data_IF_734514153019
#
_entry.id   IF_734514153019
#
_cell.length_a   1.000
_cell.length_b   1.000
_cell.length_c   1.000
_cell.angle_alpha   90.00
_cell.angle_beta   90.00
_cell.angle_gamma   90.00
#
_symmetry.space_group_name_H-M   'P 1'
#
loop_
_entity.id
_entity.type
_entity.pdbx_description
1 polymer ?
#
# COMPACT_ATOMS: atom_id res chain seq x y z
N UNK A 1 -11.70 -26.43 24.62
CA UNK A 1 -11.56 -24.93 24.11
C UNK A 1 -10.56 -24.69 23.06
N UNK A 2 -9.74 -25.62 22.31
CA UNK A 2 -9.06 -25.35 20.94
C UNK A 2 -10.27 -25.38 19.76
N UNK A 3 -10.54 -25.90 19.97
CA UNK A 3 -11.74 -25.71 18.54
C UNK A 3 -12.42 -23.97 18.50
N UNK A 4 -12.98 -23.66 19.41
CA UNK A 4 -13.61 -22.48 19.63
C UNK A 4 -12.35 -20.67 19.68
N UNK A 5 -11.26 -21.51 19.84
CA UNK A 5 -10.40 -19.91 19.55
C UNK A 5 -10.24 -20.32 18.37
N UNK A 6 -10.29 -21.49 17.80
CA UNK A 6 -9.58 -21.75 16.26
C UNK A 6 -10.83 -21.22 15.38
N UNK A 7 -12.49 -21.24 15.92
CA UNK A 7 -13.20 -20.87 15.28
C UNK A 7 -14.04 -19.29 15.48
N UNK A 8 -13.32 -18.66 16.20
CA UNK A 8 -13.62 -17.30 16.36
C UNK A 8 -12.57 -16.78 15.90
N UNK A 9 -11.10 -17.38 15.69
CA UNK A 9 -10.01 -16.68 14.76
C UNK A 9 -10.27 -16.63 13.40
N UNK A 10 -11.07 -18.02 12.63
CA UNK A 10 -11.35 -17.79 11.65
C UNK A 10 -12.51 -17.09 10.97
N UNK A 11 -13.24 -16.76 11.77
CA UNK A 11 -14.37 -15.70 11.80
C UNK A 11 -14.08 -14.25 11.90
N UNK A 12 -12.80 -13.85 12.59
CA UNK A 12 -11.97 -12.75 12.80
C UNK A 12 -11.22 -12.11 11.62
N UNK A 13 -10.92 -13.63 11.33
CA UNK A 13 -9.57 -12.95 9.81
C UNK A 13 -11.02 -12.81 8.92
N UNK A 14 -12.01 -13.56 8.36
CA UNK A 14 -12.98 -13.38 7.15
C UNK A 14 -13.27 -12.52 7.33
N UNK A 15 -13.91 -11.79 7.90
CA UNK A 15 -14.35 -10.21 8.32
C UNK A 15 -13.76 -8.91 7.90
N UNK A 16 -12.02 -9.26 8.71
CA UNK A 16 -10.63 -8.90 8.05
C UNK A 16 -10.53 -8.67 6.71
N UNK A 17 -10.31 -9.93 6.00
CA UNK A 17 -10.02 -9.86 4.75
C UNK A 17 -11.41 -8.96 3.85
N UNK A 18 -12.34 -9.49 4.33
CA UNK A 18 -13.71 -8.93 3.34
C UNK A 18 -13.49 -7.35 3.41
N UNK A 19 -13.16 -6.90 4.57
CA UNK A 19 -13.16 -4.99 4.80
C UNK A 19 -11.90 -4.84 4.15
N UNK A 20 -10.84 -5.35 4.00
CA UNK A 20 -9.82 -4.97 2.89
C UNK A 20 -10.04 -5.02 1.48
N UNK A 21 -11.00 -5.92 1.64
CA UNK A 21 -11.21 -5.99 -0.16
C UNK A 21 -12.65 -4.63 -0.37
N UNK A 22 -13.31 -5.07 0.77
CA UNK A 22 -14.23 -3.65 0.48
C UNK A 22 -13.49 -2.30 0.07
N UNK A 23 -12.74 -1.97 1.34
CA UNK A 23 -12.04 -0.60 1.38
C UNK A 23 -11.39 -0.68 0.17
N UNK A 24 -10.24 -1.15 -0.39
CA UNK A 24 -9.70 -1.47 -1.63
C UNK A 24 -10.34 -0.83 -2.81
N UNK A 25 -12.13 -1.65 -3.22
CA UNK A 25 -12.86 -1.14 -3.72
C UNK A 25 -13.31 0.12 -3.62
N UNK A 26 -13.54 0.21 -2.87
CA UNK A 26 -14.22 1.64 -2.33
C UNK A 26 -13.28 2.64 -2.94
N UNK A 27 -12.01 2.38 -2.30
CA UNK A 27 -11.03 3.73 -2.59
C UNK A 27 -11.01 3.60 -4.09
N UNK A 28 -11.04 2.70 -4.83
CA UNK A 28 -10.89 2.86 -6.08
C UNK A 28 -12.38 3.52 -6.59
N UNK A 29 -13.42 3.08 -6.51
CA UNK A 29 -15.05 3.57 -7.24
C UNK A 29 -15.49 4.82 -6.35
N UNK A 30 -15.21 4.68 -5.44
CA UNK A 30 -15.78 5.45 -4.46
C UNK A 30 -15.43 6.47 -3.23
N UNK A 31 -14.06 7.11 -3.85
CA UNK A 31 -12.61 7.40 -3.24
C UNK A 31 -13.35 8.54 -2.36
N UNK A 32 -13.83 9.54 -2.11
CA UNK A 32 -13.98 10.40 -1.13
C UNK A 32 -15.34 9.60 0.08
N UNK A 33 -16.69 9.44 0.04
CA UNK A 33 -16.83 7.90 0.95
C UNK A 33 -16.11 7.27 2.00
N UNK A 34 -15.39 6.74 1.26
CA UNK A 34 -14.46 5.64 1.74
C UNK A 34 -13.19 6.75 2.81
N UNK A 35 -12.68 7.46 2.49
CA UNK A 35 -11.99 8.57 3.13
C UNK A 35 -12.59 8.78 4.28
N UNK A 36 -14.06 9.41 3.98
CA UNK A 36 -14.82 9.89 5.12
C UNK A 36 -14.90 8.49 6.35
N UNK A 37 -15.35 7.43 5.80
CA UNK A 37 -15.23 6.09 7.02
C UNK A 37 -13.90 6.00 7.56
N UNK A 38 -12.72 6.17 6.44
CA UNK A 38 -11.63 5.96 7.35
C UNK A 38 -11.49 7.14 8.38
N UNK A 39 -11.47 8.17 8.04
CA UNK A 39 -11.50 9.33 8.86
C UNK A 39 -12.23 9.27 10.54
N UNK A 40 -13.69 8.52 9.99
CA UNK A 40 -14.06 8.49 11.26
C UNK A 40 -13.57 7.35 12.23
N UNK A 41 -13.08 6.64 11.81
CA UNK A 41 -12.42 5.12 12.08
C UNK A 41 -11.99 5.56 13.61
N UNK A 42 -11.93 4.97 14.87
CA UNK A 42 -11.17 5.46 15.93
C UNK A 42 -10.18 4.26 15.63
N UNK A 43 -8.66 4.71 15.48
CA UNK A 43 -7.81 3.70 14.82
C UNK A 43 -6.84 4.13 15.95
N UNK A 44 -5.89 3.00 16.64
CA UNK A 44 -4.84 2.77 17.51
C UNK A 44 -3.54 3.60 15.96
N UNK A 45 -2.54 4.07 17.06
CA UNK A 45 -1.20 3.25 15.86
C UNK A 45 -0.71 2.22 15.64
N UNK A 46 -0.36 2.05 14.47
CA UNK A 46 0.17 0.92 13.50
C UNK A 46 -1.07 0.20 12.88
N UNK A 47 -2.29 0.62 13.70
CA UNK A 47 -3.48 -0.10 13.21
C UNK A 47 -3.99 -0.33 11.51
N UNK A 48 -3.63 0.83 11.01
CA UNK A 48 -3.60 0.83 9.78
C UNK A 48 -2.45 0.14 8.92
N UNK A 49 -1.29 0.06 9.11
CA UNK A 49 -0.23 -1.27 8.75
C UNK A 49 -0.38 -2.56 8.95
N UNK A 50 -1.15 -2.51 10.57
CA UNK A 50 -1.67 -4.15 10.72
C UNK A 50 -2.73 -4.91 10.29
N UNK A 51 -3.61 -3.84 9.63
CA UNK A 51 -4.92 -4.50 9.53
C UNK A 51 -4.85 -4.08 7.54
N UNK A 52 -4.43 -3.64 7.22
CA UNK A 52 -4.51 -2.92 5.72
C UNK A 52 -3.11 -3.28 4.87
N UNK A 53 -2.30 -3.01 5.41
CA UNK A 53 -0.60 -2.71 4.26
C UNK A 53 0.18 -4.00 4.56
N UNK A 54 0.03 -4.58 5.98
CA UNK A 54 0.43 -5.88 5.93
C UNK A 54 0.15 -7.27 5.34
N UNK A 55 -1.47 -7.10 5.55
CA UNK A 55 -2.09 -8.47 4.70
C UNK A 55 -1.95 -8.36 3.09
N UNK A 56 -1.93 -6.99 2.66
CA UNK A 56 -1.84 -6.44 1.10
C UNK A 56 0.10 -6.66 0.34
N UNK A 57 0.78 -6.44 1.98
CA UNK A 57 1.74 -6.93 1.32
C UNK A 57 2.18 -8.39 1.16
N UNK A 58 1.86 -9.34 2.23
CA UNK A 58 1.61 -10.69 2.30
C UNK A 58 1.02 -11.33 0.74
N UNK A 59 -0.43 -10.91 0.90
CA UNK A 59 -1.15 -11.32 -0.49
C UNK A 59 -0.54 -11.21 -1.72
N UNK A 60 0.13 -10.08 -2.09
CA UNK A 60 0.85 -9.55 -3.19
C UNK A 60 2.18 -10.74 -3.66
N UNK A 61 2.90 -10.76 -2.43
CA UNK A 61 4.48 -11.33 -2.04
C UNK A 61 3.79 -13.33 -2.55
N UNK A 62 2.83 -13.73 -1.83
CA UNK A 62 2.09 -14.87 -2.24
C UNK A 62 1.90 -15.05 -3.49
N UNK A 63 1.08 -14.13 -3.96
CA UNK A 63 0.30 -14.76 -5.57
C UNK A 63 1.64 -14.26 -6.26
N UNK A 64 2.83 -13.23 -6.33
CA UNK A 64 4.17 -13.15 -7.08
C UNK A 64 5.05 -14.40 -7.14
N UNK A 65 4.71 -15.15 -5.99
CA UNK A 65 5.49 -16.38 -5.58
C UNK A 65 4.77 -17.82 -6.44
N UNK A 66 3.98 -17.85 -6.51
CA UNK A 66 2.71 -18.84 -7.07
C UNK A 66 3.10 -18.44 -8.51
N UNK A 67 2.88 -17.04 -9.33
CA UNK A 67 2.95 -16.89 -10.59
C UNK A 67 4.02 -16.96 -11.25
N UNK A 68 5.12 -16.22 -10.21
CA UNK A 68 6.17 -16.77 -11.03
C UNK A 68 6.45 -18.53 -11.12
N UNK A 69 6.14 -18.86 -10.08
CA UNK A 69 6.37 -20.41 -10.05
C UNK A 69 5.64 -21.03 -11.07
N UNK A 70 4.77 -20.75 -11.95
CA UNK A 70 3.73 -21.13 -12.94
C UNK A 70 4.73 -21.17 -13.92
N UNK A 71 5.35 -19.51 -14.07
CA UNK A 71 5.85 -18.90 -15.30
C UNK A 71 7.16 -19.46 -15.16
N UNK A 72 7.91 -19.87 -14.83
CA UNK A 72 9.43 -20.56 -14.72
C UNK A 72 9.60 -21.85 -14.86
N UNK A 73 10.31 -21.56 -16.70
CA UNK A 73 10.70 -22.94 -17.30
C UNK A 73 11.85 -23.85 -16.64
N UNK A 74 12.61 -23.14 -16.24
CA UNK A 74 13.67 -24.39 -15.59
C UNK A 74 14.85 -23.97 -14.51
N UNK A 75 14.23 -22.89 -13.41
CA UNK A 75 14.89 -21.85 -12.09
C UNK A 75 13.76 -21.72 -11.35
N UNK A 76 13.18 -22.47 -11.22
CA UNK A 76 11.85 -22.06 -10.24
C UNK A 76 11.97 -21.49 -9.03
N UNK A 77 12.09 -22.11 -8.12
CA UNK A 77 11.99 -21.78 -6.46
C UNK A 77 13.41 -21.19 -6.62
N UNK A 78 14.37 -20.71 -6.93
CA UNK A 78 15.44 -19.77 -6.65
C UNK A 78 14.74 -18.12 -6.80
N UNK A 79 14.24 -18.18 -8.38
CA UNK A 79 13.74 -16.91 -8.45
C UNK A 79 12.49 -16.06 -8.09
N UNK A 80 11.47 -17.20 -7.68
CA UNK A 80 10.31 -16.77 -7.21
C UNK A 80 10.80 -16.30 -5.62
N UNK A 81 11.63 -16.61 -5.17
CA UNK A 81 11.74 -16.91 -3.53
C UNK A 81 12.48 -15.25 -3.50
N UNK A 82 13.72 -15.47 -4.50
CA UNK A 82 14.21 -13.65 -4.52
C UNK A 82 13.11 -12.52 -4.84
N UNK A 83 12.22 -12.92 -6.47
CA UNK A 83 11.24 -12.01 -6.46
C UNK A 83 10.72 -11.39 -5.16
N UNK A 84 10.18 -12.41 -4.49
CA UNK A 84 9.06 -12.35 -3.14
C UNK A 84 9.97 -12.03 -2.00
N UNK A 85 11.23 -12.39 -1.96
CA UNK A 85 12.03 -11.18 -0.68
C UNK A 85 12.11 -9.65 -1.33
N UNK A 86 12.21 -9.62 -2.81
CA UNK A 86 12.54 -8.22 -3.22
C UNK A 86 11.42 -7.39 -2.95
N UNK A 87 9.98 -8.04 -3.30
CA UNK A 87 8.74 -7.43 -3.07
C UNK A 87 8.38 -7.05 -1.73
N UNK A 88 8.72 -7.68 -0.94
CA UNK A 88 8.33 -7.48 0.53
C UNK A 88 9.49 -6.71 0.90
N UNK A 89 11.01 -6.38 0.62
CA UNK A 89 11.46 -4.70 1.19
C UNK A 89 11.01 -3.94 0.42
N UNK A 90 10.75 -3.92 -0.72
CA UNK A 90 10.25 -2.51 -1.39
C UNK A 90 9.18 -2.13 -0.73
N UNK A 91 8.21 -2.76 -0.70
CA UNK A 91 6.84 -2.50 -0.17
C UNK A 91 6.78 -1.87 1.07
N UNK A 92 7.64 -2.61 2.42
CA UNK A 92 7.96 -1.99 3.39
C UNK A 92 8.91 -1.04 3.40
N UNK A 93 9.60 -1.01 3.06
CA UNK A 93 10.72 0.15 2.62
C UNK A 93 10.04 1.46 2.12
N UNK A 94 9.45 1.08 1.33
CA UNK A 94 8.31 2.33 0.49
C UNK A 94 7.61 2.78 1.48
N UNK A 95 6.64 1.88 2.27
CA UNK A 95 5.72 2.01 3.44
C UNK A 95 6.45 3.31 4.08
N UNK A 96 7.48 2.76 5.06
CA UNK A 96 8.39 3.71 5.81
C UNK A 96 9.01 4.73 5.18
N UNK A 97 9.38 4.72 4.15
CA UNK A 97 10.08 6.19 3.83
C UNK A 97 9.31 7.13 3.18
N UNK A 98 7.83 6.79 2.74
CA UNK A 98 6.90 7.78 2.57
C UNK A 98 5.82 7.65 3.54
N UNK A 99 5.90 7.39 4.87
CA UNK A 99 5.33 8.06 5.64
C UNK A 99 6.45 8.93 6.56
N UNK A 100 7.54 8.40 6.59
CA UNK A 100 8.67 9.40 7.16
C UNK A 100 8.98 11.04 6.30
N UNK A 101 8.71 10.71 4.84
CA UNK A 101 8.19 12.01 4.17
C UNK A 101 7.20 12.64 4.45
N UNK A 102 5.86 12.18 4.49
CA UNK A 102 4.52 12.66 4.68
C UNK A 102 4.06 13.46 6.32
N UNK A 103 5.34 12.77 7.30
CA UNK A 103 5.02 13.35 8.77
C UNK A 103 5.92 14.04 8.62
N UNK A 104 7.20 14.60 7.98
CA UNK A 104 8.13 15.51 7.74
C UNK A 104 7.19 16.89 7.14
N UNK A 105 6.75 16.55 5.76
CA UNK A 105 6.12 17.90 5.44
C UNK A 105 4.48 18.14 6.11
N UNK A 106 4.09 16.96 6.68
CA UNK A 106 2.93 17.57 7.58
C UNK A 106 3.17 18.43 8.86
N UNK A 107 4.49 17.88 9.37
CA UNK A 107 4.97 18.57 10.53
C UNK A 107 5.26 20.10 10.58
N UNK A 108 5.64 20.25 9.41
CA UNK A 108 6.42 21.30 9.08
C UNK A 108 5.27 22.43 8.87
N UNK A 109 4.31 22.04 7.83
CA UNK A 109 3.39 22.84 7.57
C UNK A 109 1.70 22.66 7.96
N UNK A 110 1.95 22.20 8.79
CA UNK A 110 0.48 21.48 9.72
C UNK A 110 0.52 21.27 11.28
N UNK A 111 1.22 21.87 11.59
CA UNK A 111 1.91 21.68 13.06
C UNK A 111 0.72 21.74 14.28
N UNK A 112 -0.11 22.64 13.72
CA UNK A 112 -1.67 22.35 14.84
C UNK A 112 -2.31 21.06 14.28
N UNK A 113 -2.48 20.58 13.26
CA UNK A 113 -3.22 20.00 12.69
C UNK A 113 -2.69 17.97 12.59
N UNK A 114 -1.32 17.71 12.32
CA UNK A 114 -0.23 16.74 12.11
C UNK A 114 -1.14 15.68 13.50
N UNK A 115 -1.60 14.36 12.85
CA UNK A 115 -1.36 13.40 13.80
C UNK A 115 -0.39 11.97 13.21
N UNK A 116 0.10 11.92 14.16
CA UNK A 116 0.73 10.37 13.27
C UNK A 116 -0.36 9.18 12.47
N UNK A 117 -1.14 9.26 13.71
CA UNK A 117 -2.45 8.13 13.45
C UNK A 117 -3.00 8.78 11.71
N UNK A 118 -2.90 10.02 11.30
CA UNK A 118 -3.85 10.65 10.41
C UNK A 118 -2.80 10.02 9.27
N UNK A 119 -1.32 10.50 9.32
CA UNK A 119 -0.59 10.50 8.48
C UNK A 119 -0.22 8.96 8.19
N UNK A 120 -0.43 8.53 9.42
CA UNK A 120 -0.33 6.64 8.83
C UNK A 120 -1.35 6.21 7.79
N UNK A 121 -2.45 6.52 8.26
CA UNK A 121 -4.04 6.43 7.43
C UNK A 121 -3.80 7.15 5.98
N UNK A 122 -3.53 7.85 5.80
CA UNK A 122 -3.24 8.77 4.40
C UNK A 122 -2.35 7.70 3.87
N UNK A 123 -0.73 7.08 4.29
CA UNK A 123 -0.32 6.17 3.56
C UNK A 123 -0.62 5.08 3.72
N UNK A 124 -0.59 4.42 4.31
CA UNK A 124 -1.28 3.44 4.70
C UNK A 124 -2.32 2.72 3.30
N UNK A 125 -3.24 3.55 3.53
CA UNK A 125 -4.28 3.69 1.90
C UNK A 125 -4.26 4.07 0.95
N UNK A 126 -3.40 5.03 0.77
CA UNK A 126 -3.00 5.94 -0.74
C UNK A 126 -2.17 4.61 -1.42
N UNK A 127 -1.74 3.60 -0.86
CA UNK A 127 -0.90 2.49 -1.31
C UNK A 127 -1.65 1.64 -2.48
N UNK A 128 -3.03 1.49 -2.15
CA UNK A 128 -3.97 0.78 -2.68
C UNK A 128 -4.02 -0.03 -4.22
N UNK A 129 -3.77 1.38 -4.84
CA UNK A 129 -3.51 0.86 -6.50
C UNK A 129 -1.94 -0.06 -6.54
N UNK A 130 -1.21 0.62 -6.13
CA UNK A 130 0.29 0.12 -6.28
C UNK A 130 -0.18 -1.80 -5.88
N UNK A 131 -1.12 -1.51 -4.44
CA UNK A 131 -1.10 -2.99 -4.41
C UNK A 131 -1.85 -4.00 -5.23
N UNK A 132 -3.11 -3.54 -5.78
CA UNK A 132 -3.48 -4.33 -6.85
C UNK A 132 -2.84 -4.16 -8.00
N UNK A 133 -2.37 -3.36 -8.36
CA UNK A 133 -1.52 -3.56 -9.69
C UNK A 133 -0.16 -4.32 -9.38
N UNK A 134 0.13 -4.40 -8.84
CA UNK A 134 1.22 -5.49 -8.73
C UNK A 134 0.92 -6.63 -8.43
N UNK A 135 -0.43 -7.36 -8.54
CA UNK A 135 -1.15 -8.79 -8.17
C UNK A 135 -1.88 -8.82 -9.19
N UNK A 136 -2.35 -7.56 -10.21
CA UNK A 136 -2.36 -7.69 -11.46
C UNK A 136 -1.43 -7.99 -12.51
N UNK A 137 -0.47 -7.57 -12.09
CA UNK A 137 1.06 -7.61 -13.09
C UNK A 137 1.71 -9.16 -12.93
N UNK A 138 1.42 -9.43 -11.39
CA UNK A 138 1.87 -11.02 -11.75
C UNK A 138 1.42 -11.73 -11.58
N UNK A 139 -0.37 -11.90 -11.57
CA UNK A 139 -1.13 -12.76 -12.71
C UNK A 139 -0.99 -12.83 -14.02
N UNK A 140 -0.85 -11.32 -14.79
CA UNK A 140 -0.63 -10.79 -16.34
C UNK A 140 0.51 -10.29 -16.98
N UNK A 141 1.45 -10.95 -16.60
CA UNK A 141 2.42 -10.12 -17.30
C UNK A 141 2.76 -8.87 -18.37
N UNK A 142 1.87 -10.00 -19.53
CA UNK A 142 1.63 -8.82 -20.72
C UNK A 142 0.79 -7.61 -20.31
N UNK A 143 0.13 -7.32 -19.56
CA UNK A 143 -0.34 -5.88 -18.27
C UNK A 143 0.57 -5.18 -18.10
N UNK A 144 1.52 -5.33 -18.58
CA UNK A 144 2.95 -4.47 -17.92
C UNK A 144 2.08 -2.91 -17.89
N UNK A 145 1.39 -2.68 -18.86
CA UNK A 145 1.05 -1.36 -19.54
C UNK A 145 -0.36 -0.34 -18.03
N UNK A 146 -0.39 -1.47 -17.50
CA UNK A 146 -1.04 -1.13 -16.55
C UNK A 146 -0.66 -0.45 -15.18
N UNK A 147 0.83 -0.42 -15.66
CA UNK A 147 1.52 0.23 -14.39
C UNK A 147 1.42 1.83 -14.53
N UNK A 148 1.20 2.66 -15.74
CA UNK A 148 0.53 3.60 -16.09
C UNK A 148 -0.72 4.58 -14.90
N UNK A 149 -1.36 3.26 -14.10
CA UNK A 149 -3.02 3.66 -13.31
C UNK A 149 -2.28 4.21 -12.49
N UNK A 150 -0.27 3.56 -12.14
CA UNK A 150 -0.20 3.83 -10.81
C UNK A 150 -0.64 5.58 -10.40
N UNK A 151 -0.68 6.63 -11.58
CA UNK A 151 -1.35 7.73 -11.52
C UNK A 151 -2.51 8.11 -10.88
N UNK A 152 -3.74 6.94 -10.66
CA UNK A 152 -4.36 7.43 -10.17
C UNK A 152 -4.27 7.39 -8.79
N UNK A 153 -3.08 6.97 -8.45
CA UNK A 153 -2.81 7.28 -6.89
C UNK A 153 -2.90 8.30 -6.12
N UNK A 154 -2.26 9.89 -7.35
CA UNK A 154 -2.76 11.09 -6.87
C UNK A 154 -4.28 11.59 -6.65
N UNK A 155 -5.13 11.18 -7.45
CA UNK A 155 -6.14 11.11 -6.94
C UNK A 155 -6.68 11.05 -5.71
N UNK A 156 -6.50 9.61 -5.20
CA UNK A 156 -6.57 9.20 -4.22
C UNK A 156 -6.03 9.91 -3.34
N UNK A 157 -4.85 10.49 -3.15
CA UNK A 157 -4.33 10.91 -2.25
C UNK A 157 -4.35 12.59 -2.16
N UNK A 158 -5.03 12.89 -3.35
CA UNK A 158 -5.95 14.44 -3.41
C UNK A 158 -7.02 14.39 -2.37
N UNK A 159 -8.22 13.38 -2.52
CA UNK A 159 -9.30 13.33 -1.65
C UNK A 159 -8.77 13.40 -0.43
N UNK A 160 -7.82 12.11 0.15
CA UNK A 160 -7.09 11.73 1.41
C UNK A 160 -6.30 12.75 2.18
N UNK A 161 -6.00 13.91 1.28
CA UNK A 161 -5.28 15.30 1.80
C UNK A 161 -6.67 16.41 2.34
N UNK A 162 -7.61 16.21 1.57
CA UNK A 162 -8.95 16.93 1.56
C UNK A 162 -9.91 16.74 2.62
N UNK A 163 -10.03 15.10 2.87
CA UNK A 163 -10.79 14.66 4.01
C UNK A 163 -10.11 14.14 5.26
N UNK A 164 -8.94 13.79 5.62
CA UNK A 164 -8.38 13.27 6.72
C UNK A 164 -7.90 15.20 7.22
N UNK A 165 -7.33 15.52 6.42
CA UNK A 165 -6.09 16.86 6.91
C UNK A 165 -7.26 18.58 6.46
N UNK A 166 -8.26 18.37 6.26
CA UNK A 166 -8.99 19.20 5.61
C UNK A 166 -8.08 20.41 5.11
N UNK A 167 -6.85 20.36 4.64
CA UNK A 167 -6.39 21.10 3.73
C UNK A 167 -7.07 22.24 2.46
N UNK A 168 -6.48 23.34 3.06
CA UNK A 168 -7.33 24.58 1.41
C UNK A 168 -6.60 24.08 0.32
N UNK A 169 -7.61 24.75 -1.01
CA UNK A 169 -6.86 24.07 -2.08
C UNK A 169 -5.63 24.78 -2.73
N UNK A 170 -4.92 25.67 -1.75
CA UNK A 170 -3.49 26.23 -2.33
C UNK A 170 -2.70 25.82 -1.89
N UNK A 171 -2.94 24.90 -0.43
CA UNK A 171 -1.57 24.14 0.06
C UNK A 171 -1.35 22.56 0.05
N UNK A 172 -2.43 22.13 -0.75
CA UNK A 172 -3.24 21.24 -0.64
C UNK A 172 -2.36 20.30 -1.96
N UNK A 173 -2.33 20.95 -3.39
CA UNK A 173 -1.63 21.02 -4.77
C UNK A 173 -0.02 20.40 -4.19
N UNK A 174 0.62 21.38 -3.26
CA UNK A 174 1.92 21.22 -3.06
C UNK A 174 2.19 19.68 -1.87
N UNK A 175 1.44 19.24 -0.81
CA UNK A 175 1.78 18.41 -0.20
C UNK A 175 1.06 17.10 -0.71
N UNK A 176 0.17 17.07 -1.92
CA UNK A 176 -0.34 15.85 -2.28
C UNK A 176 0.68 15.68 -3.53
N UNK A 177 1.30 16.40 -3.80
CA UNK A 177 2.14 16.44 -5.43
C UNK A 177 3.53 15.48 -4.86
N UNK A 178 4.05 15.86 -3.43
CA UNK A 178 5.07 15.28 -2.85
C UNK A 178 4.93 14.15 -2.44
N UNK A 179 3.71 13.56 -1.39
CA UNK A 179 3.00 12.41 -1.15
C UNK A 179 2.97 11.10 -2.48
N UNK A 180 2.21 11.90 -3.00
CA UNK A 180 1.67 11.07 -4.13
C UNK A 180 3.21 10.73 -5.22
N UNK A 181 4.02 11.48 -5.58
CA UNK A 181 5.43 10.91 -6.16
C UNK A 181 6.17 10.45 -4.90
N UNK A 182 6.52 10.37 -4.16
CA UNK A 182 6.82 9.15 -2.72
C UNK A 182 6.32 8.20 -2.84
N UNK A 183 5.05 7.96 -2.75
CA UNK A 183 4.53 6.60 -3.05
C UNK A 183 4.59 5.98 -3.90
N UNK A 184 4.26 6.22 -5.14
CA UNK A 184 5.11 5.71 -6.80
C UNK A 184 6.10 5.58 -7.15
N UNK A 185 7.44 6.60 -6.60
CA UNK A 185 8.48 6.52 -6.82
C UNK A 185 9.27 5.46 -6.21
N UNK A 186 8.95 5.42 -4.94
CA UNK A 186 9.79 4.77 -3.59
C UNK A 186 9.48 3.56 -4.01
N UNK A 187 9.03 2.75 -4.15
CA UNK A 187 8.94 1.37 -4.47
C UNK A 187 9.71 0.69 -5.23
N UNK A 188 9.56 1.23 -6.74
CA UNK A 188 10.35 1.47 -8.23
C UNK A 188 11.83 1.65 -7.62
N UNK A 189 12.63 2.81 -6.49
CA UNK A 189 13.64 3.48 -6.58
C UNK A 189 14.23 2.22 -5.42
N UNK A 190 13.39 1.55 -4.71
CA UNK A 190 14.02 0.31 -3.56
C UNK A 190 14.54 -0.81 -4.50
N UNK A 191 13.43 -1.15 -5.29
CA UNK A 191 13.55 -2.59 -6.41
C UNK A 191 14.74 -2.26 -6.79
N UNK A 192 15.25 -0.91 -7.24
CA UNK A 192 16.51 -1.03 -8.36
C UNK A 192 17.18 -0.87 -7.74
N UNK A 193 17.63 -0.34 -6.51
CA UNK A 193 18.88 -0.36 -5.58
C UNK A 193 19.40 -1.61 -5.19
N UNK A 194 18.27 -2.51 -4.59
CA UNK A 194 18.61 -4.00 -4.65
C UNK A 194 19.06 -4.89 -5.70
N UNK A 195 18.33 -4.59 -6.63
CA UNK A 195 18.57 -5.32 -8.08
C UNK A 195 20.13 -4.78 -8.22
N UNK A 196 20.83 -3.74 -8.39
CA UNK A 196 21.63 -3.30 -8.27
C UNK A 196 22.99 -3.88 -7.42
N UNK A 197 22.41 -4.34 -6.19
CA UNK A 197 23.39 -4.97 -5.00
C UNK A 197 23.28 -6.29 -4.93
N UNK A 198 22.26 -6.83 -6.15
CA UNK A 198 22.42 -8.46 -6.59
C UNK A 198 23.57 -8.52 -6.91
N UNK A 199 24.25 -9.24 -7.51
CA UNK A 199 25.04 -9.73 -8.11
C UNK A 199 24.30 -10.67 -9.12
N UNK A 200 24.71 -10.40 -10.60
CA UNK A 200 23.83 -10.73 -11.52
C UNK A 200 23.40 -12.34 -11.47
N UNK A 201 21.93 -12.46 -11.25
CA UNK A 201 21.52 -13.97 -11.05
C UNK A 201 21.06 -13.65 -12.42
#
# INVERSE_FOLDING_TARGET
>A
MKNICTFVARNKMKKNLKNIFARTWGLMMSTTATWEDIAEENSKENDSFLRFVLPWIAFSTFIILIFDALYAEVKFVETGFVHAFINVIALLGAYYFTLAITSSILKKNMSGIYSVIKAEKMVAYSFTVIYVLKVVAAVIPSLFFLQILDVYTVYIVWEGCRVIFNIDEDERGKIMLFISLSIIFTPMFIKRVILLMLPAF
#
